data_IF_556421181024
#
_entry.id   IF_556421181024
#
_cell.length_a   1.000
_cell.length_b   1.000
_cell.length_c   1.000
_cell.angle_alpha   90.00
_cell.angle_beta   90.00
_cell.angle_gamma   90.00
#
_symmetry.space_group_name_H-M   'P 1'
#
loop_
_entity.id
_entity.type
_entity.pdbx_description
1 polymer ?
#
# COMPACT_ATOMS: atom_id res chain seq x y z
N UNK A 1 17.45 -0.95 6.20
CA UNK A 1 16.27 0.51 6.53
C UNK A 1 14.96 -0.27 5.71
N UNK A 2 14.87 -0.35 6.84
CA UNK A 2 12.90 -1.31 6.70
C UNK A 2 12.22 -0.81 7.66
N UNK A 3 11.84 0.42 7.44
CA UNK A 3 10.98 0.94 8.84
C UNK A 3 9.22 0.37 9.09
N UNK A 4 8.90 -0.61 9.72
CA UNK A 4 7.89 -1.29 9.70
C UNK A 4 7.01 -0.58 10.01
N UNK A 5 6.11 -0.97 8.33
CA UNK A 5 4.85 -0.62 8.08
C UNK A 5 3.72 -0.61 8.69
N UNK A 6 3.55 0.29 9.63
CA UNK A 6 2.57 0.35 10.89
C UNK A 6 1.01 0.17 10.19
N UNK A 7 0.32 -0.07 9.42
CA UNK A 7 -0.46 -0.52 8.69
C UNK A 7 -1.01 -1.15 10.04
N UNK A 8 -2.03 -1.05 10.35
CA UNK A 8 -3.33 -1.74 11.37
C UNK A 8 -3.88 -1.96 10.66
N UNK A 9 -4.30 -2.43 9.72
CA UNK A 9 -5.27 -3.67 8.66
C UNK A 9 -4.89 -4.92 9.12
N UNK A 10 -5.89 -5.58 9.66
CA UNK A 10 -5.54 -6.76 10.05
C UNK A 10 -4.67 -7.81 9.23
N UNK A 11 -4.71 -7.58 8.06
CA UNK A 11 -4.35 -8.45 6.93
C UNK A 11 -3.09 -7.58 5.77
N UNK A 12 -2.08 -7.99 5.44
CA UNK A 12 -1.33 -6.64 4.88
C UNK A 12 -1.80 -7.19 3.18
N UNK A 13 -1.86 -6.37 2.34
CA UNK A 13 -2.35 -5.67 1.04
C UNK A 13 -0.91 -6.57 0.40
N UNK A 14 -1.07 -7.59 -0.97
CA UNK A 14 0.06 -8.04 -1.06
C UNK A 14 0.42 -7.28 -2.70
N UNK A 15 1.67 -7.79 -3.14
CA UNK A 15 2.17 -7.47 -4.35
C UNK A 15 1.83 -9.27 -4.74
N UNK A 16 2.03 -9.00 -6.67
CA UNK A 16 1.90 -10.33 -7.20
C UNK A 16 2.95 -11.34 -6.90
N UNK A 17 3.95 -11.12 -6.20
CA UNK A 17 4.63 -11.99 -5.26
C UNK A 17 3.95 -13.07 -4.43
N UNK A 18 2.89 -12.50 -3.72
CA UNK A 18 2.05 -12.89 -2.70
C UNK A 18 3.24 -12.53 -0.89
N UNK A 19 3.93 -11.18 -1.30
CA UNK A 19 4.92 -10.76 -0.33
C UNK A 19 4.04 -8.75 0.72
N UNK A 20 4.21 -8.50 1.06
CA UNK A 20 3.93 -7.08 1.22
C UNK A 20 3.94 -6.04 0.60
N UNK A 21 2.82 -5.46 0.38
CA UNK A 21 2.65 -4.45 -0.67
C UNK A 21 3.27 -2.79 -0.56
N UNK A 22 4.96 -2.96 -1.21
CA UNK A 22 6.02 -1.51 -1.14
C UNK A 22 4.81 -0.39 -1.38
N UNK A 23 5.79 0.92 -0.82
CA UNK A 23 5.40 2.33 -1.48
C UNK A 23 5.85 1.64 -2.87
N UNK A 24 4.86 2.79 -3.83
CA UNK A 24 5.08 3.15 -5.07
C UNK A 24 5.58 4.41 -5.06
N UNK A 25 5.58 5.56 -4.88
CA UNK A 25 5.32 7.15 -4.61
C UNK A 25 4.84 7.36 -3.55
N UNK A 26 6.31 8.39 -2.87
CA UNK A 26 5.71 9.61 -1.90
C UNK A 26 5.60 10.76 -2.77
N UNK A 27 6.62 11.19 -3.48
CA UNK A 27 6.77 12.53 -3.91
C UNK A 27 6.53 12.30 -6.06
N UNK A 28 5.48 12.65 -6.20
CA UNK A 28 4.20 12.82 -5.84
C UNK A 28 3.42 12.19 -4.93
N UNK A 29 2.94 12.38 -3.97
CA UNK A 29 2.21 11.27 -3.39
C UNK A 29 1.26 10.29 -3.89
N UNK A 30 1.16 9.14 -4.39
CA UNK A 30 0.34 8.24 -4.88
C UNK A 30 -0.74 7.42 -4.34
N UNK A 31 -1.33 6.60 -5.26
CA UNK A 31 -2.43 5.45 -4.43
C UNK A 31 -4.03 6.39 -4.51
N UNK A 32 -4.71 5.45 -4.59
CA UNK A 32 -6.07 6.19 -4.68
C UNK A 32 -6.52 6.83 -2.95
N UNK A 33 -6.12 6.10 -2.16
CA UNK A 33 -6.81 6.35 -1.00
C UNK A 33 -4.79 7.95 -0.27
N UNK A 34 -4.50 7.74 -1.27
CA UNK A 34 -3.09 8.55 -1.17
C UNK A 34 -2.12 8.01 0.19
N UNK A 35 -1.84 6.76 0.07
CA UNK A 35 -1.13 6.42 1.30
C UNK A 35 0.25 5.54 0.07
N UNK A 36 0.33 6.45 -0.93
CA UNK A 36 1.73 5.88 -1.57
C UNK A 36 1.92 4.56 -1.89
N UNK A 37 0.99 3.86 -1.82
CA UNK A 37 0.61 2.30 -2.55
C UNK A 37 -0.53 2.39 -3.73
N UNK A 38 -0.53 1.01 -4.29
CA UNK A 38 -0.89 0.96 -5.71
C UNK A 38 -1.99 -0.18 -5.04
N UNK A 39 -2.77 -0.11 -3.41
CA UNK A 39 -3.51 -0.50 -3.42
C UNK A 39 -5.48 -0.45 -3.45
N UNK A 40 -5.98 -1.21 -4.06
CA UNK A 40 -7.20 -1.11 -4.00
C UNK A 40 -8.61 -1.00 -3.18
N UNK A 41 -9.72 -1.12 -3.41
CA UNK A 41 -10.60 -1.60 -2.42
C UNK A 41 -11.99 -0.86 -3.14
N UNK A 42 -13.06 -1.37 -2.13
CA UNK A 42 -14.83 -0.97 -2.44
C UNK A 42 -14.79 0.76 -3.31
N UNK A 43 -14.30 1.17 -2.11
CA UNK A 43 -14.02 2.56 -2.77
C UNK A 43 -14.00 2.87 -4.16
N UNK A 44 -12.86 2.11 -4.68
CA UNK A 44 -12.04 2.91 -5.81
C UNK A 44 -12.54 1.98 -7.34
N UNK A 45 -13.45 2.34 -7.78
CA UNK A 45 -14.03 1.57 -9.09
C UNK A 45 -14.67 2.68 -9.96
#
# INVERSE_FOLDING_TARGET
>A
MDMPVDDNRPEPVLNVLGEPLEICCEQPLTGFYRNGRCDTGPDDM
#
